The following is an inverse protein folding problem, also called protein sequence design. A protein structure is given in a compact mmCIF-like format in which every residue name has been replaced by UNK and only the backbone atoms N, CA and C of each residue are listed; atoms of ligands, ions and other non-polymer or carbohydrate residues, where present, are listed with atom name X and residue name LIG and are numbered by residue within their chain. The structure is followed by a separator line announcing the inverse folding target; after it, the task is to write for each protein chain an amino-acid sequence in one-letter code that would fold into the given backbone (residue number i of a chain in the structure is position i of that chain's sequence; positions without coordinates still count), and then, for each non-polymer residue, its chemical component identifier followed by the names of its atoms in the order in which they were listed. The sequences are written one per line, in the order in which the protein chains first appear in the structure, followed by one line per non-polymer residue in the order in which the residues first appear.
data_IF_948730058601
#
_entry.id   IF_948730058601
#
_cell.length_a   1.000
_cell.length_b   1.000
_cell.length_c   1.000
_cell.angle_alpha   90.00
_cell.angle_beta   90.00
_cell.angle_gamma   90.00
#
_symmetry.space_group_name_H-M   'P 1'
#
loop_
_entity.id
_entity.type
_entity.pdbx_description
1 polymer ?
#
# COMPACT_ATOMS: atom_id res chain seq x y z
N UNK A 1 -90.97 52.72 1.93
CA UNK A 1 -90.19 53.36 0.97
C UNK A 1 -89.58 54.46 1.51
N UNK A 2 -89.57 54.48 2.78
CA UNK A 2 -88.24 56.14 3.32
C UNK A 2 -87.25 55.37 3.21
N UNK A 3 -86.43 54.40 3.70
CA UNK A 3 -85.12 54.32 3.22
C UNK A 3 -84.59 54.34 1.98
N UNK A 4 -85.23 53.97 1.00
CA UNK A 4 -85.20 53.55 -0.57
C UNK A 4 -84.86 55.04 -1.05
N UNK A 5 -86.07 56.31 -0.83
CA UNK A 5 -85.55 57.62 -0.97
C UNK A 5 -84.88 58.01 -0.64
N UNK A 6 -84.26 58.33 0.25
CA UNK A 6 -83.29 58.37 0.97
C UNK A 6 -81.80 58.10 0.62
N UNK A 7 -81.62 56.45 0.46
CA UNK A 7 -80.86 55.78 -0.47
C UNK A 7 -80.29 56.46 -1.86
N UNK A 8 -81.23 56.80 -2.94
CA UNK A 8 -81.30 57.27 -3.76
C UNK A 8 -80.89 58.46 -4.13
N UNK A 9 -81.34 59.23 -3.05
CA UNK A 9 -81.26 60.86 -3.28
C UNK A 9 -79.22 61.09 -2.37
N UNK A 10 -78.77 59.96 -1.67
CA UNK A 10 -77.43 59.88 -1.20
C UNK A 10 -76.62 59.10 -2.25
N UNK A 11 -77.43 58.58 -3.51
CA UNK A 11 -76.66 58.45 -4.40
C UNK A 11 -76.13 59.43 -5.65
N UNK A 12 -77.24 60.14 -5.63
CA UNK A 12 -77.40 61.31 -6.78
C UNK A 12 -76.18 62.60 -6.27
N UNK A 13 -75.41 62.16 -4.94
CA UNK A 13 -74.93 63.46 -4.90
C UNK A 13 -74.80 65.11 -4.53
N UNK A 14 -76.00 65.44 -4.76
CA UNK A 14 -76.85 66.68 -5.14
C UNK A 14 -76.98 67.55 -3.45
N UNK A 15 -76.35 68.36 -2.89
CA UNK A 15 -76.77 68.95 -1.78
C UNK A 15 -78.22 69.54 -2.06
N UNK A 16 -78.77 69.75 -2.90
CA UNK A 16 -79.92 70.28 -3.25
C UNK A 16 -81.20 69.37 -2.82
N UNK A 17 -80.19 68.12 -3.29
CA UNK A 17 -81.33 66.81 -3.10
C UNK A 17 -82.16 67.21 -1.71
N UNK A 18 -80.86 66.83 -1.13
CA UNK A 18 -80.99 66.65 0.56
C UNK A 18 -81.60 67.57 1.24
N UNK A 19 -81.55 68.86 0.75
CA UNK A 19 -82.24 70.25 1.22
C UNK A 19 -83.87 69.96 0.91
N UNK A 20 -83.75 69.86 -0.41
CA UNK A 20 -85.36 69.54 -0.85
C UNK A 20 -85.96 68.80 -0.64
N UNK A 21 -85.45 67.31 0.34
CA UNK A 21 -86.35 66.20 0.88
C UNK A 21 -86.06 66.40 2.62
N UNK A 22 -85.76 67.89 3.32
CA UNK A 22 -85.71 68.49 4.55
C UNK A 22 -86.74 68.68 4.34
N UNK A 23 -87.26 70.36 3.59
CA UNK A 23 -87.87 71.37 3.69
C UNK A 23 -89.49 70.40 3.02
N UNK A 24 -89.30 69.46 2.30
CA UNK A 24 -90.89 68.80 1.63
C UNK A 24 -91.35 67.98 2.80
N UNK A 25 -91.00 68.60 3.93
CA UNK A 25 -91.56 67.65 5.02
C UNK A 25 -93.06 68.45 5.61
N UNK A 26 -93.96 67.79 5.78
CA UNK A 26 -95.21 68.77 6.32
C UNK A 26 -95.27 69.45 7.37
N UNK A 27 -94.60 68.99 8.58
CA UNK A 27 -94.59 69.72 9.79
C UNK A 27 -92.86 69.66 9.93
N UNK A 28 -92.22 70.97 11.22
CA UNK A 28 -91.28 70.84 11.39
C UNK A 28 -90.57 69.86 12.16
N UNK A 29 -91.66 69.05 13.00
CA UNK A 29 -90.93 67.76 13.45
C UNK A 29 -90.40 66.71 12.46
N UNK A 30 -91.65 66.85 11.90
CA UNK A 30 -90.68 65.16 10.55
C UNK A 30 -89.51 66.17 9.80
N UNK A 31 -89.23 67.74 9.59
CA UNK A 31 -87.59 67.81 9.12
C UNK A 31 -86.76 67.46 10.03
N UNK A 32 -86.56 67.89 10.99
CA UNK A 32 -86.02 67.19 12.23
C UNK A 32 -85.64 65.89 12.40
N UNK A 33 -86.56 65.29 12.38
CA UNK A 33 -86.40 63.86 12.00
C UNK A 33 -85.53 63.16 10.64
N UNK A 34 -86.18 63.56 9.33
CA UNK A 34 -85.70 63.48 8.47
C UNK A 34 -84.08 64.20 8.14
N UNK A 35 -83.67 65.09 8.72
CA UNK A 35 -82.42 65.78 9.27
C UNK A 35 -81.41 64.78 9.95
N UNK A 36 -81.65 64.08 11.40
CA UNK A 36 -81.61 63.28 12.11
C UNK A 36 -80.74 61.85 11.53
N UNK A 37 -81.94 61.32 10.30
CA UNK A 37 -82.31 60.06 9.69
C UNK A 37 -80.94 60.43 8.45
N UNK A 38 -80.76 61.73 8.00
CA UNK A 38 -79.72 61.69 7.01
C UNK A 38 -78.40 61.76 7.02
N UNK A 39 -78.17 62.29 8.85
CA UNK A 39 -77.01 62.40 9.36
C UNK A 39 -76.66 60.91 9.93
N UNK A 40 -77.20 60.18 10.47
CA UNK A 40 -77.31 58.54 10.82
C UNK A 40 -76.86 57.93 9.88
N UNK A 41 -77.85 58.35 8.46
CA UNK A 41 -76.94 57.85 7.66
C UNK A 41 -75.60 57.75 6.97
N UNK A 42 -75.41 59.15 6.74
CA UNK A 42 -74.35 59.50 6.71
C UNK A 42 -72.61 59.18 7.41
N UNK A 43 -73.21 59.13 8.67
CA UNK A 43 -72.25 58.53 9.42
C UNK A 43 -72.04 57.11 9.14
N UNK A 44 -72.88 56.27 9.51
CA UNK A 44 -72.79 54.98 8.75
C UNK A 44 -72.29 54.51 8.12
N UNK A 45 -72.32 55.25 6.70
CA UNK A 45 -71.55 55.19 4.98
C UNK A 45 -70.18 55.45 5.72
N UNK A 46 -70.08 56.58 6.32
CA UNK A 46 -68.70 57.06 6.56
C UNK A 46 -67.66 55.46 7.39
N UNK A 47 -68.76 54.72 8.14
CA UNK A 47 -68.17 54.15 9.11
C UNK A 47 -67.72 52.43 7.93
N UNK A 48 -68.75 52.17 6.90
CA UNK A 48 -68.29 51.54 6.00
C UNK A 48 -67.62 51.83 5.18
N UNK A 49 -66.95 53.00 4.92
CA UNK A 49 -66.01 53.33 3.73
C UNK A 49 -64.67 53.06 4.95
N UNK A 50 -64.92 53.42 5.66
CA UNK A 50 -63.61 53.35 6.88
C UNK A 50 -63.52 52.05 6.54
N UNK A 51 -64.15 50.98 6.89
CA UNK A 51 -64.11 49.27 7.01
C UNK A 51 -63.28 49.23 6.02
N UNK A 52 -64.16 49.06 4.82
CA UNK A 52 -63.82 49.05 3.49
C UNK A 52 -62.35 49.18 3.26
N UNK A 53 -61.77 50.73 3.16
CA UNK A 53 -60.47 51.13 3.26
C UNK A 53 -59.33 50.29 4.06
N UNK A 54 -59.90 49.91 5.30
CA UNK A 54 -58.96 49.12 6.40
C UNK A 54 -58.97 47.86 5.70
N UNK A 55 -60.38 47.25 5.23
CA UNK A 55 -59.81 45.61 4.60
C UNK A 55 -58.82 45.82 3.78
N UNK A 56 -59.20 46.31 2.63
CA UNK A 56 -58.90 46.86 1.59
C UNK A 56 -57.25 47.14 1.30
N UNK A 57 -56.45 47.67 2.82
CA UNK A 57 -55.34 47.78 3.16
C UNK A 57 -54.79 46.65 4.04
N UNK A 58 -55.54 45.47 4.46
CA UNK A 58 -54.72 44.65 4.95
C UNK A 58 -54.99 43.40 4.17
N UNK A 59 -55.97 43.69 3.13
CA UNK A 59 -55.69 42.79 1.75
C UNK A 59 -54.48 42.99 0.88
N UNK A 60 -54.12 44.36 0.86
CA UNK A 60 -52.96 44.80 -0.20
C UNK A 60 -51.88 44.48 0.68
N UNK A 61 -51.66 44.28 2.34
CA UNK A 61 -50.41 43.65 2.96
C UNK A 61 -50.36 42.25 2.86
N UNK A 62 -51.10 41.55 3.09
CA UNK A 62 -51.77 40.34 2.82
C UNK A 62 -51.30 39.88 1.57
N UNK A 63 -51.26 40.41 0.61
CA UNK A 63 -50.98 40.14 -0.81
C UNK A 63 -49.23 40.23 -0.91
N UNK A 64 -49.20 41.42 -0.42
CA UNK A 64 -47.05 42.05 -0.59
C UNK A 64 -46.40 40.62 0.30
N UNK A 65 -47.10 39.77 1.47
CA UNK A 65 -46.37 39.18 2.18
C UNK A 65 -46.68 37.69 1.61
N UNK A 66 -47.39 37.55 1.13
CA UNK A 66 -47.85 36.06 0.20
C UNK A 66 -47.05 36.16 -1.27
N UNK A 67 -46.74 36.90 -1.83
CA UNK A 67 -45.52 37.42 -2.97
C UNK A 67 -44.26 37.17 -2.22
N UNK A 68 -43.89 37.86 -1.17
CA UNK A 68 -43.10 37.70 -0.64
C UNK A 68 -42.46 36.38 -0.13
N UNK A 69 -43.58 35.66 0.52
CA UNK A 69 -43.51 34.16 1.17
C UNK A 69 -43.28 33.24 -0.07
N UNK A 70 -43.81 33.34 -1.12
CA UNK A 70 -43.90 32.77 -2.68
C UNK A 70 -42.30 32.67 -3.03
N UNK A 71 -41.94 34.18 -3.28
CA UNK A 71 -40.42 34.50 -4.05
C UNK A 71 -39.60 33.35 -3.12
N UNK A 72 -39.37 33.67 -1.70
CA UNK A 72 -38.50 33.07 -0.43
C UNK A 72 -38.91 31.28 -0.61
N UNK A 73 -39.80 30.74 -0.64
CA UNK A 73 -40.30 29.69 -1.38
C UNK A 73 -39.76 29.09 -2.87
N UNK A 74 -40.05 29.61 -3.93
CA UNK A 74 -39.29 29.11 -5.00
C UNK A 74 -37.65 28.96 -5.06
N UNK A 75 -37.18 30.32 -3.94
CA UNK A 75 -35.41 30.51 -4.09
C UNK A 75 -35.18 29.31 -3.32
N UNK A 76 -35.89 28.55 -2.39
CA UNK A 76 -35.83 28.05 -1.75
C UNK A 76 -35.36 26.01 -2.34
N UNK A 77 -36.65 26.25 -3.16
CA UNK A 77 -36.76 25.49 -3.79
C UNK A 77 -35.74 24.85 -4.81
N UNK A 78 -35.06 25.93 -5.41
CA UNK A 78 -34.07 26.28 -6.50
C UNK A 78 -33.01 25.58 -6.12
N UNK A 79 -32.43 26.14 -4.46
CA UNK A 79 -31.53 26.03 -4.04
C UNK A 79 -31.44 24.45 -3.55
N UNK A 80 -32.56 24.27 -3.40
CA UNK A 80 -32.60 22.24 -2.78
C UNK A 80 -32.43 21.84 -4.31
N UNK A 81 -33.31 22.03 -5.34
CA UNK A 81 -32.96 21.22 -6.42
C UNK A 81 -31.78 21.14 -6.69
N UNK A 82 -30.84 22.74 -6.90
CA UNK A 82 -29.09 22.29 -6.78
C UNK A 82 -28.43 21.24 -6.24
N UNK A 83 -28.42 21.88 -5.08
CA UNK A 83 -28.27 20.98 -4.23
C UNK A 83 -28.45 19.58 -4.09
N UNK A 84 -29.29 19.35 -4.44
CA UNK A 84 -30.04 17.59 -4.84
C UNK A 84 -28.97 17.34 -5.97
N UNK A 85 -28.70 18.16 -6.72
CA UNK A 85 -27.65 17.71 -8.05
C UNK A 85 -27.07 17.22 -7.98
N UNK A 86 -26.24 18.15 -7.12
CA UNK A 86 -24.93 18.11 -6.63
C UNK A 86 -24.69 17.17 -5.73
N UNK A 87 -25.09 16.64 -4.96
CA UNK A 87 -25.08 15.48 -3.81
C UNK A 87 -25.65 14.07 -4.92
N UNK A 88 -26.22 14.20 -6.25
CA UNK A 88 -26.47 13.29 -6.92
C UNK A 88 -24.91 12.65 -7.83
N UNK A 89 -24.35 13.73 -7.96
CA UNK A 89 -23.46 14.13 -8.44
C UNK A 89 -22.27 13.65 -7.99
N UNK A 90 -22.02 13.89 -6.57
CA UNK A 90 -21.22 13.53 -5.75
C UNK A 90 -21.20 12.24 -5.38
N UNK A 91 -22.46 11.59 -5.16
CA UNK A 91 -22.53 9.97 -5.34
C UNK A 91 -22.07 9.55 -6.28
N UNK A 92 -22.64 9.44 -7.48
CA UNK A 92 -22.05 8.85 -8.84
C UNK A 92 -20.43 8.82 -8.89
N UNK A 93 -19.88 10.04 -8.68
CA UNK A 93 -18.46 10.17 -8.48
C UNK A 93 -17.96 9.27 -7.43
N UNK A 94 -18.23 9.14 -6.03
CA UNK A 94 -17.83 8.16 -5.13
C UNK A 94 -17.89 6.84 -5.15
N UNK A 95 -19.00 6.27 -5.95
CA UNK A 95 -19.51 5.08 -6.13
C UNK A 95 -18.20 4.47 -7.35
N UNK A 96 -18.21 5.26 -8.37
CA UNK A 96 -17.10 5.12 -9.09
C UNK A 96 -15.57 4.97 -8.45
N UNK A 97 -15.32 6.07 -8.37
CA UNK A 97 -14.36 6.59 -6.91
C UNK A 97 -13.86 4.33 -6.13
N UNK A 98 -14.96 4.34 -5.08
CA UNK A 98 -14.58 2.80 -4.61
C UNK A 98 -14.91 1.70 -5.37
N UNK A 99 -15.23 1.82 -6.59
CA UNK A 99 -15.42 0.42 -7.65
C UNK A 99 -13.80 0.82 -7.85
N UNK A 100 -13.19 1.88 -8.83
CA UNK A 100 -11.88 1.84 -8.89
C UNK A 100 -10.75 1.28 -7.62
N UNK A 101 -10.95 1.54 -6.79
CA UNK A 101 -10.43 1.06 -5.04
C UNK A 101 -10.79 -0.39 -5.28
N UNK A 102 -11.58 -0.78 -5.19
CA UNK A 102 -11.77 -2.27 -4.83
C UNK A 102 -11.22 -3.01 -6.41
N UNK A 103 -11.31 -2.35 -7.58
CA UNK A 103 -10.25 -3.36 -8.34
C UNK A 103 -9.06 -3.13 -8.25
N UNK A 104 -8.03 -1.80 -7.74
CA UNK A 104 -6.72 -2.14 -7.45
C UNK A 104 -6.70 -2.93 -6.31
N UNK A 105 -7.17 -3.02 -5.13
CA UNK A 105 -7.14 -3.64 -4.09
C UNK A 105 -7.29 -5.27 -4.42
N UNK A 106 -8.02 -5.75 -5.68
CA UNK A 106 -8.02 -6.77 -5.87
C UNK A 106 -7.04 -7.42 -6.74
N UNK A 107 -5.92 -6.65 -7.72
CA UNK A 107 -5.07 -6.53 -8.23
C UNK A 107 -3.97 -6.59 -7.55
N UNK A 108 -3.75 -5.76 -6.38
CA UNK A 108 -2.72 -5.28 -5.21
C UNK A 108 -2.39 -6.96 -4.69
N UNK A 109 -3.77 -7.27 -4.34
CA UNK A 109 -4.04 -8.76 -3.68
C UNK A 109 -3.13 -10.06 -4.50
N UNK A 110 -3.60 -9.67 -5.40
CA UNK A 110 -3.49 -10.79 -6.16
C UNK A 110 -1.65 -10.60 -6.81
N UNK A 111 -1.40 -9.82 -7.10
CA UNK A 111 0.01 -9.40 -7.05
C UNK A 111 1.31 -9.75 -6.04
N UNK A 112 0.44 -9.75 -4.48
CA UNK A 112 0.86 -10.17 -3.43
C UNK A 112 1.00 -11.30 -2.94
N UNK A 113 -0.15 -12.27 -3.51
CA UNK A 113 -0.08 -13.37 -3.29
C UNK A 113 1.06 -13.78 -4.44
N UNK A 114 1.03 -13.20 -5.55
CA UNK A 114 2.16 -13.97 -6.48
C UNK A 114 3.34 -13.67 -6.41
N UNK A 115 3.76 -12.46 -5.93
CA UNK A 115 5.20 -12.15 -4.97
C UNK A 115 5.98 -12.85 -3.94
N UNK A 116 4.56 -13.49 -3.15
CA UNK A 116 4.37 -14.31 -1.77
C UNK A 116 5.24 -15.51 -2.26
N UNK A 117 4.44 -16.47 -3.28
CA UNK A 117 4.67 -17.51 -4.18
C UNK A 117 6.22 -17.64 -4.53
N UNK A 118 6.71 -16.36 -5.03
CA UNK A 118 7.44 -16.27 -5.55
C UNK A 118 8.47 -16.61 -4.78
N UNK A 119 8.81 -16.02 -3.63
CA UNK A 119 9.83 -15.46 -2.38
C UNK A 119 9.83 -17.16 -1.63
N UNK A 120 8.72 -17.50 -1.47
CA UNK A 120 8.63 -19.35 -0.68
C UNK A 120 9.46 -20.33 -1.99
N UNK A 121 9.32 -19.76 -2.69
CA UNK A 121 9.94 -21.08 -4.45
C UNK A 121 11.58 -20.24 -4.16
N UNK A 122 11.66 -19.57 -4.16
CA UNK A 122 13.18 -19.13 -3.87
C UNK A 122 14.14 -19.31 -2.51
N UNK A 123 13.06 -19.42 -1.68
CA UNK A 123 13.75 -19.89 -0.17
C UNK A 123 14.10 -21.40 -0.43
N UNK A 124 12.81 -22.35 -0.82
CA UNK A 124 13.04 -23.53 -0.78
C UNK A 124 13.75 -24.13 -1.82
N UNK A 125 14.33 -23.32 -2.87
CA UNK A 125 14.98 -23.51 -4.20
C UNK A 125 16.81 -23.02 -3.07
N UNK A 126 16.76 -22.25 -2.58
CA UNK A 126 18.25 -21.88 -2.06
C UNK A 126 18.19 -23.18 -0.55
N UNK A 127 17.07 -23.16 0.44
CA UNK A 127 17.45 -24.62 1.52
C UNK A 127 17.74 -25.99 0.62
N UNK A 128 17.13 -26.42 -0.57
CA UNK A 128 17.41 -27.40 -1.29
C UNK A 128 18.74 -27.42 -1.67
N UNK A 129 19.08 -26.10 -2.73
CA UNK A 129 20.94 -26.15 -2.66
C UNK A 129 21.76 -25.97 -1.63
N UNK A 130 21.09 -25.50 -0.70
CA UNK A 130 22.41 -25.45 0.52
C UNK A 130 21.84 -27.08 1.47
N UNK A 131 21.27 -28.03 1.27
CA UNK A 131 20.90 -28.95 1.68
C UNK A 131 22.00 -30.37 0.75
N UNK A 132 21.85 -30.22 -0.29
CA UNK A 132 22.75 -30.57 -1.52
C UNK A 132 24.27 -30.08 -1.09
N UNK A 133 24.59 -29.48 -0.89
CA UNK A 133 26.01 -28.95 -0.25
C UNK A 133 26.53 -29.51 0.21
N UNK A 134 25.99 -29.64 1.46
CA UNK A 134 25.88 -30.17 2.90
C UNK A 134 26.42 -31.65 2.82
N UNK A 135 25.51 -32.42 2.09
CA UNK A 135 24.94 -33.70 1.55
C UNK A 135 26.83 -33.91 0.60
N UNK A 136 27.02 -33.01 0.19
CA UNK A 136 27.94 -33.15 -1.07
C UNK A 136 29.72 -32.92 0.36
N UNK A 137 29.28 -32.31 1.04
CA UNK A 137 30.67 -31.86 1.18
C UNK A 137 30.87 -32.88 2.77
N UNK A 138 29.85 -33.41 3.01
CA UNK A 138 30.02 -35.03 4.01
C UNK A 138 30.55 -36.06 3.49
N UNK A 139 29.61 -36.46 1.59
CA UNK A 139 29.96 -37.90 1.39
C UNK A 139 31.35 -37.50 0.84
N UNK A 140 32.20 -36.12 0.47
CA UNK A 140 33.89 -35.81 -0.02
C UNK A 140 34.58 -35.90 1.50
N UNK A 141 34.27 -35.27 2.59
CA UNK A 141 34.83 -35.87 3.74
C UNK A 141 34.92 -37.57 3.96
N UNK A 142 33.71 -38.06 3.78
CA UNK A 142 33.74 -39.65 4.16
C UNK A 142 34.52 -40.01 3.29
N UNK A 143 34.71 -39.72 1.66
CA UNK A 143 35.43 -40.32 1.09
C UNK A 143 36.98 -40.20 1.52
N UNK A 144 37.44 -38.80 1.51
CA UNK A 144 38.60 -38.93 1.96
C UNK A 144 38.94 -39.69 3.54
N UNK A 145 38.26 -39.69 4.26
CA UNK A 145 38.46 -40.54 5.35
C UNK A 145 39.16 -41.94 5.02
N UNK A 146 38.19 -42.48 4.41
CA UNK A 146 38.31 -43.57 3.77
C UNK A 146 39.63 -43.61 3.07
N UNK A 147 40.35 -42.78 1.78
CA UNK A 147 41.35 -43.06 1.38
C UNK A 147 42.35 -42.85 2.37
N UNK A 148 42.32 -41.95 3.01
CA UNK A 148 43.03 -41.64 4.10
C UNK A 148 43.88 -43.35 5.16
N UNK A 149 42.43 -43.85 6.05
CA UNK A 149 42.81 -45.36 6.73
C UNK A 149 43.17 -45.86 5.41
N UNK A 150 42.84 -46.18 3.70
CA UNK A 150 43.44 -47.15 3.33
C UNK A 150 44.72 -47.01 3.26
N UNK A 151 45.08 -45.68 2.76
CA UNK A 151 46.53 -45.05 2.51
C UNK A 151 47.23 -45.33 3.81
N UNK A 152 46.86 -45.60 5.04
CA UNK A 152 47.27 -45.83 6.68
C UNK A 152 47.89 -47.16 6.51
N UNK A 153 46.62 -48.23 6.12
CA UNK A 153 46.93 -49.37 6.54
C UNK A 153 47.69 -49.71 5.32
N UNK A 154 47.67 -49.61 4.28
CA UNK A 154 49.17 -49.66 3.40
C UNK A 154 50.49 -49.78 3.44
N UNK A 155 50.16 -48.69 4.15
CA UNK A 155 51.95 -47.95 4.88
C UNK A 155 51.96 -48.71 5.97
N UNK A 156 51.22 -49.35 7.19
CA UNK A 156 52.01 -50.33 7.93
C UNK A 156 52.00 -51.38 7.36
N UNK A 157 51.04 -51.87 6.53
CA UNK A 157 51.46 -52.90 5.42
C UNK A 157 53.14 -53.32 5.09
N UNK A 158 53.30 -52.14 3.98
CA UNK A 158 54.50 -52.12 3.83
C UNK A 158 55.86 -51.84 4.75
N UNK A 159 55.50 -51.01 5.85
CA UNK A 159 56.56 -51.50 6.79
C UNK A 159 56.78 -52.76 7.72
N UNK A 160 55.73 -53.22 7.64
CA UNK A 160 55.59 -54.86 8.30
C UNK A 160 56.25 -55.82 7.39
N UNK A 161 56.03 -55.41 5.91
CA UNK A 161 56.88 -56.25 4.70
C UNK A 161 58.30 -56.26 4.73
N UNK A 162 58.70 -54.88 4.50
CA UNK A 162 59.87 -54.52 4.84
C UNK A 162 60.39 -54.66 6.47
N UNK A 163 59.88 -55.21 7.05
CA UNK A 163 60.88 -55.62 8.67
C UNK A 163 60.50 -57.03 8.64
N UNK A 164 59.81 -57.65 7.23
CA UNK A 164 60.05 -59.06 7.45
C UNK A 164 60.55 -59.78 6.27
N UNK A 165 61.40 -58.38 5.32
CA UNK A 165 62.56 -58.86 4.27
C UNK A 165 61.99 -59.34 3.26
N UNK A 166 60.19 -59.27 3.01
CA UNK A 166 59.95 -60.40 1.40
C UNK A 166 59.93 -58.71 0.77
N UNK A 167 60.10 -58.89 -0.43
CA UNK A 167 60.09 -58.34 -1.89
C UNK A 167 58.35 -57.17 -1.98
N UNK A 168 58.15 -56.82 -1.74
CA UNK A 168 57.15 -55.91 -2.36
C UNK A 168 56.91 -55.88 -3.73
N UNK A 169 56.13 -55.81 -5.09
CA UNK A 169 55.98 -55.41 -5.77
C UNK A 169 55.96 -54.24 -6.15
N UNK A 170 56.18 -53.45 -6.93
CA UNK A 170 56.56 -51.90 -7.17
C UNK A 170 54.91 -52.06 -7.88
N UNK A 171 54.36 -51.18 -7.36
CA UNK A 171 52.77 -50.16 -8.39
C UNK A 171 53.55 -48.71 -8.40
N UNK A 172 53.48 -48.38 -9.55
CA UNK A 172 53.81 -46.75 -9.88
C UNK A 172 53.39 -46.35 -9.09
N UNK A 173 53.73 -44.93 -8.22
CA UNK A 173 53.16 -44.34 -7.89
C UNK A 173 52.43 -42.99 -8.64
N UNK A 174 51.29 -43.22 -8.23
CA UNK A 174 50.32 -42.07 -9.10
C UNK A 174 50.40 -40.68 -8.20
N UNK A 175 50.91 -40.05 -8.94
CA UNK A 175 51.37 -38.69 -7.99
C UNK A 175 49.82 -37.81 -8.62
N UNK A 176 48.92 -38.44 -7.31
CA UNK A 176 47.57 -37.32 -7.32
C UNK A 176 48.09 -36.16 -6.28
N UNK A 177 47.57 -35.27 -6.93
CA UNK A 177 47.67 -34.24 -6.13
C UNK A 177 47.13 -33.92 -4.66
N UNK A 178 47.91 -33.64 -3.81
CA UNK A 178 47.95 -33.85 -2.28
C UNK A 178 46.75 -33.00 -1.80
N UNK A 179 45.50 -33.72 -1.64
CA UNK A 179 44.31 -33.08 -1.20
C UNK A 179 44.21 -32.68 0.33
N UNK A 180 44.48 -31.34 0.46
CA UNK A 180 44.21 -30.94 1.93
C UNK A 180 43.39 -32.15 2.70
N UNK A 181 43.53 -32.67 4.05
CA UNK A 181 43.21 -33.03 4.81
C UNK A 181 41.67 -32.69 5.18
N UNK A 182 40.56 -32.72 5.26
CA UNK A 182 39.66 -32.78 6.07
C UNK A 182 39.09 -32.90 7.19
N UNK A 183 38.98 -32.30 8.18
CA UNK A 183 38.43 -32.17 9.64
C UNK A 183 37.18 -32.01 9.69
N UNK A 184 36.48 -32.76 10.58
CA UNK A 184 34.97 -32.75 10.73
C UNK A 184 35.23 -31.92 12.20
N UNK A 185 34.44 -30.70 11.80
CA UNK A 185 33.72 -29.44 13.34
C UNK A 185 32.36 -30.74 13.97
N UNK A 186 32.77 -30.85 15.17
CA UNK A 186 31.93 -31.78 16.14
C UNK A 186 30.68 -31.31 16.30
N UNK A 187 30.16 -30.27 15.57
CA UNK A 187 28.83 -30.19 15.91
C UNK A 187 27.78 -29.56 15.05
N UNK A 188 27.27 -30.37 14.13
CA UNK A 188 26.25 -30.08 12.92
C UNK A 188 27.28 -29.12 11.47
N UNK A 189 28.58 -29.02 11.73
CA UNK A 189 29.38 -28.29 10.93
C UNK A 189 30.23 -28.94 9.60
N UNK A 190 30.52 -28.02 8.21
CA UNK A 190 31.04 -29.05 7.10
C UNK A 190 32.21 -29.39 7.55
N UNK A 191 32.33 -30.90 6.84
CA UNK A 191 33.83 -31.56 6.95
C UNK A 191 34.91 -30.34 6.51
N UNK A 192 36.09 -29.72 6.93
CA UNK A 192 36.72 -28.75 6.50
C UNK A 192 38.18 -28.94 6.18
N UNK A 193 38.58 -28.32 5.74
CA UNK A 193 40.12 -28.54 5.81
C UNK A 193 40.71 -27.31 6.80
N UNK A 194 41.98 -27.24 7.33
CA UNK A 194 42.68 -26.75 8.33
C UNK A 194 42.68 -24.85 7.94
N UNK A 195 42.99 -24.74 6.14
CA UNK A 195 42.29 -23.76 5.27
C UNK A 195 41.17 -22.69 5.31
N UNK A 196 40.13 -23.84 5.36
CA UNK A 196 38.49 -23.76 5.75
C UNK A 196 38.24 -23.14 7.09
N UNK A 197 38.43 -24.34 7.88
CA UNK A 197 38.39 -23.75 9.41
C UNK A 197 38.83 -22.02 10.18
N UNK A 198 40.10 -22.18 9.22
CA UNK A 198 40.76 -20.77 9.98
C UNK A 198 39.69 -19.52 9.26
N UNK A 199 39.63 -19.42 7.74
CA UNK A 199 38.48 -18.89 7.14
C UNK A 199 37.53 -18.72 7.85
N UNK A 200 36.67 -19.88 8.01
CA UNK A 200 35.07 -19.83 9.17
C UNK A 200 35.75 -19.16 10.52
N UNK A 201 36.66 -19.55 11.32
CA UNK A 201 37.31 -18.72 12.03
C UNK A 201 37.33 -17.28 12.31
N UNK A 202 37.61 -16.81 10.74
CA UNK A 202 37.60 -15.27 10.38
C UNK A 202 36.68 -14.86 10.41
N UNK A 203 35.53 -15.29 9.65
CA UNK A 203 34.38 -15.10 9.31
C UNK A 203 33.64 -14.74 10.78
N UNK A 204 33.65 -15.47 11.64
CA UNK A 204 32.89 -15.92 12.95
C UNK A 204 33.55 -14.03 13.73
N UNK A 205 34.93 -14.34 13.54
CA UNK A 205 35.51 -13.03 14.49
C UNK A 205 35.34 -11.40 13.85
N UNK A 206 35.06 -11.42 11.98
CA UNK A 206 33.65 -10.12 11.44
C UNK A 206 32.28 -9.85 12.33
N UNK A 207 32.31 -11.16 13.18
CA UNK A 207 30.40 -10.56 13.23
C UNK A 207 30.50 -9.11 13.61
N UNK A 208 29.65 -8.46 12.80
CA UNK A 208 29.13 -6.99 12.92
C UNK A 208 30.51 -5.90 12.07
N UNK A 209 31.16 -6.47 11.81
CA UNK A 209 32.48 -6.05 10.87
C UNK A 209 32.02 -6.24 9.36
N UNK A 210 31.22 -7.16 8.98
CA UNK A 210 31.66 -7.24 7.76
C UNK A 210 30.64 -6.40 6.67
N UNK A 211 31.64 -5.82 5.30
CA UNK A 211 31.15 -4.89 4.27
C UNK A 211 29.79 -5.20 4.09
N UNK A 212 28.71 -4.17 3.50
CA UNK A 212 28.04 -4.31 2.74
C UNK A 212 27.97 -5.03 1.78
N UNK A 213 27.11 -5.74 0.93
CA UNK A 213 27.28 -6.74 -0.50
C UNK A 213 27.24 -6.08 -1.65
N UNK A 214 26.40 -4.52 -1.69
CA UNK A 214 26.73 -3.39 -2.41
C UNK A 214 27.81 -2.08 -2.06
N UNK A 215 28.04 -1.84 -3.19
CA UNK A 215 28.87 -0.41 -3.26
C UNK A 215 27.63 0.93 -3.20
N UNK A 216 28.57 1.98 -2.60
CA UNK A 216 27.73 3.04 -2.70
C UNK A 216 26.71 3.08 -1.81
N UNK A 217 25.42 4.06 -2.53
CA UNK A 217 24.56 4.96 -0.91
C UNK A 217 23.37 3.32 -1.40
N UNK A 218 23.08 2.85 -0.40
CA UNK A 218 22.51 1.69 -0.01
C UNK A 218 20.79 1.81 0.86
N UNK A 219 20.12 1.34 0.90
CA UNK A 219 19.25 1.20 1.63
C UNK A 219 18.54 -0.39 2.18
N UNK A 220 17.90 -0.68 3.40
CA UNK A 220 17.82 -1.83 3.90
C UNK A 220 16.10 -1.67 3.49
N UNK A 221 15.47 -2.42 2.50
CA UNK A 221 13.95 -2.28 2.04
C UNK A 221 13.33 -3.42 2.99
N UNK A 222 13.51 -4.15 3.47
CA UNK A 222 13.16 -5.47 4.08
C UNK A 222 14.09 -6.22 4.77
N UNK A 223 13.82 -6.21 6.34
CA UNK A 223 14.99 -6.77 7.16
C UNK A 223 14.59 -8.07 6.92
N UNK A 224 15.55 -8.94 8.11
CA UNK A 224 15.44 -10.71 8.44
C UNK A 224 14.24 -10.55 9.30
N UNK A 225 13.28 -11.66 9.20
CA UNK A 225 12.58 -12.06 9.81
C UNK A 225 10.69 -11.91 9.52
N UNK A 226 10.17 -12.31 10.40
CA UNK A 226 8.84 -11.56 9.81
C UNK A 226 8.45 -9.47 10.26
N UNK A 227 7.85 -9.33 9.12
CA UNK A 227 7.50 -7.86 9.46
C UNK A 227 6.16 -7.33 8.56
N UNK A 228 6.13 -6.71 9.34
CA UNK A 228 4.66 -5.75 8.62
C UNK A 228 4.91 -5.20 7.28
N UNK A 229 3.80 -5.49 6.25
CA UNK A 229 3.70 -4.71 4.83
C UNK A 229 3.45 -3.67 5.48
N UNK A 230 4.04 -2.76 4.65
CA UNK A 230 4.33 -0.89 4.79
C UNK A 230 2.79 -0.37 4.38
N UNK A 231 2.43 -0.72 3.35
CA UNK A 231 0.74 -0.66 2.44
C UNK A 231 -0.29 -1.31 3.26
N UNK A 232 -0.15 -2.63 3.59
CA UNK A 232 -0.98 -3.51 4.29
C UNK A 232 -1.02 -3.84 5.51
N UNK A 233 -1.91 -3.34 6.74
CA UNK A 233 -1.77 -3.36 7.77
C UNK A 233 -1.73 -4.39 8.72
N UNK A 234 -2.77 -5.43 7.75
CA UNK A 234 -2.78 -7.18 8.27
C UNK A 234 -1.98 -8.11 7.43
N UNK A 235 -0.90 -7.43 6.61
CA UNK A 235 0.37 -8.46 5.86
C UNK A 235 1.37 -8.38 6.45
N UNK A 236 1.51 -9.70 7.07
CA UNK A 236 2.85 -10.23 7.47
C UNK A 236 3.79 -11.04 5.95
N UNK A 237 4.80 -10.35 6.49
CA UNK A 237 5.74 -10.64 5.51
C UNK A 237 7.12 -11.81 6.16
N UNK A 238 7.49 -12.95 6.05
CA UNK A 238 8.37 -13.57 6.34
C UNK A 238 9.37 -13.49 5.45
N UNK A 239 10.87 -12.86 5.71
CA UNK A 239 12.74 -12.40 5.25
C UNK A 239 12.91 -13.42 5.06
N UNK A 240 13.95 -14.52 4.63
CA UNK A 240 14.44 -15.13 5.03
C UNK A 240 16.03 -14.71 5.04
N UNK A 241 16.02 -13.63 4.69
CA UNK A 241 17.37 -12.49 4.56
C UNK A 241 17.28 -10.93 4.67
N UNK A 242 18.19 -10.03 4.03
CA UNK A 242 17.78 -8.80 3.76
C UNK A 242 17.54 -8.43 2.63
N UNK A 243 16.51 -7.18 2.20
CA UNK A 243 16.36 -6.61 1.10
C UNK A 243 17.25 -5.55 1.07
N UNK A 244 17.90 -5.14 -0.20
CA UNK A 244 18.95 -3.84 -0.42
C UNK A 244 18.92 -3.60 -1.65
N UNK A 245 18.13 -1.82 -1.32
CA UNK A 245 18.13 -1.28 -2.35
C UNK A 245 19.20 -0.44 -3.07
N UNK A 246 19.75 -0.41 -4.43
CA UNK A 246 20.70 0.67 -4.27
C UNK A 246 20.08 1.14 -5.53
N UNK A 247 21.61 1.78 -6.34
CA UNK A 247 21.49 2.79 -7.51
C UNK A 247 21.24 1.57 -8.59
N UNK A 248 20.63 1.76 -9.68
CA UNK A 248 20.56 1.01 -10.71
C UNK A 248 21.83 1.02 -11.57
N UNK A 249 22.61 -0.67 -11.98
CA UNK A 249 23.64 -0.75 -12.31
C UNK A 249 24.77 -1.14 -11.19
N UNK A 250 24.60 -1.00 -9.96
CA UNK A 250 25.21 -1.63 -9.40
C UNK A 250 25.52 -2.85 -9.21
N UNK A 251 26.71 -3.26 -8.64
CA UNK A 251 27.03 -5.00 -8.38
C UNK A 251 27.23 -4.93 -7.19
N UNK A 252 26.98 -6.51 -7.15
CA UNK A 252 26.86 -7.30 -5.52
C UNK A 252 28.01 -7.70 -5.61
N UNK A 253 28.77 -8.09 -4.24
CA UNK A 253 30.35 -8.21 -3.77
C UNK A 253 30.28 -8.76 -2.40
N UNK A 254 31.30 -9.69 -2.67
CA UNK A 254 31.12 -10.40 -1.29
C UNK A 254 31.93 -9.99 0.07
N UNK A 255 30.79 -10.32 0.89
CA UNK A 255 30.93 -9.93 1.83
C UNK A 255 32.46 -10.09 3.04
N UNK A 256 32.84 -11.30 2.40
CA UNK A 256 34.42 -11.75 3.00
C UNK A 256 35.13 -13.03 2.11
N UNK A 257 36.18 -13.17 2.12
CA UNK A 257 37.07 -14.40 1.05
C UNK A 257 36.21 -15.67 1.31
N UNK A 258 36.07 -16.47 -0.13
CA UNK A 258 35.01 -17.54 0.11
C UNK A 258 35.48 -18.13 -1.06
N UNK A 259 34.63 -19.36 -1.37
CA UNK A 259 34.73 -19.78 -2.69
C UNK A 259 33.25 -20.05 -3.16
N UNK A 260 32.95 -19.79 -4.60
CA UNK A 260 31.38 -19.80 -4.83
C UNK A 260 31.77 -21.54 -5.37
N UNK A 261 30.25 -22.03 -4.61
CA UNK A 261 30.15 -23.44 -4.39
C UNK A 261 28.76 -23.18 -5.17
N UNK A 262 28.33 -22.82 -5.87
CA UNK A 262 27.12 -22.88 -6.89
C UNK A 262 26.70 -21.45 -7.17
N UNK A 263 25.96 -21.32 -8.32
CA UNK A 263 25.48 -20.80 -9.84
C UNK A 263 24.28 -21.18 -10.18
N UNK A 264 23.20 -20.70 -9.59
CA UNK A 264 21.44 -21.06 -9.97
C UNK A 264 20.29 -20.00 -10.64
N UNK A 265 19.20 -20.34 -11.34
CA UNK A 265 18.74 -19.73 -11.49
C UNK A 265 17.31 -19.89 -10.76
N UNK A 266 16.87 -19.24 -10.56
CA UNK A 266 15.19 -19.07 -9.90
C UNK A 266 14.28 -18.24 -10.54
N UNK A 267 13.53 -18.93 -11.35
CA UNK A 267 12.22 -18.55 -11.56
C UNK A 267 11.92 -17.19 -10.53
N UNK A 268 11.60 -16.20 -11.25
CA UNK A 268 10.97 -14.46 -10.51
C UNK A 268 12.00 -14.09 -9.88
N UNK A 269 13.41 -14.64 -9.86
CA UNK A 269 14.43 -13.82 -8.78
C UNK A 269 15.92 -13.78 -9.21
N UNK A 270 16.10 -13.84 -10.83
CA UNK A 270 17.07 -13.88 -11.56
C UNK A 270 18.27 -15.03 -11.10
N UNK A 271 19.43 -14.61 -11.24
CA UNK A 271 21.14 -15.37 -11.04
C UNK A 271 20.83 -15.23 -9.36
N UNK A 272 20.91 -16.53 -9.20
CA UNK A 272 21.55 -16.66 -7.48
C UNK A 272 23.33 -17.19 -7.29
N UNK A 273 23.96 -16.78 -6.22
CA UNK A 273 25.55 -17.37 -5.76
C UNK A 273 25.35 -17.62 -4.83
N UNK A 274 26.00 -18.55 -4.61
CA UNK A 274 26.14 -19.34 -3.24
C UNK A 274 28.12 -18.98 -2.97
N UNK A 275 28.12 -18.76 -1.93
CA UNK A 275 29.31 -18.34 -1.48
C UNK A 275 29.74 -18.88 -0.08
N UNK A 276 30.74 -19.57 0.22
CA UNK A 276 31.03 -20.32 1.34
C UNK A 276 32.24 -19.69 1.83
N UNK A 277 32.12 -19.43 3.26
CA UNK A 277 33.13 -18.76 3.68
C UNK A 277 33.70 -20.03 5.19
N UNK A 278 34.17 -21.40 4.87
CA UNK A 278 33.81 -22.61 5.97
C UNK A 278 32.83 -22.82 6.57
N UNK A 279 32.03 -22.60 7.53
CA UNK A 279 30.94 -22.92 8.04
C UNK A 279 29.62 -22.56 7.80
N UNK A 280 30.10 -20.93 7.46
CA UNK A 280 29.10 -19.98 6.58
C UNK A 280 28.63 -19.53 5.32
N UNK A 281 27.58 -19.84 4.60
CA UNK A 281 27.45 -19.44 3.36
C UNK A 281 26.86 -18.29 3.27
N UNK A 282 27.07 -17.40 2.25
CA UNK A 282 26.04 -16.33 1.57
C UNK A 282 25.50 -16.42 0.39
N UNK A 283 24.17 -15.69 0.18
CA UNK A 283 23.84 -16.18 -0.66
C UNK A 283 23.44 -15.11 -1.24
N UNK A 284 23.51 -14.95 -2.62
CA UNK A 284 23.18 -13.24 -3.53
C UNK A 284 22.16 -13.69 -4.47
N UNK A 285 20.87 -13.33 -4.00
CA UNK A 285 20.33 -13.25 -5.39
C UNK A 285 19.69 -11.95 -6.11
N UNK A 286 19.07 -12.13 -7.07
CA UNK A 286 18.45 -11.02 -8.07
C UNK A 286 19.23 -10.49 -8.86
N UNK A 287 20.42 -11.40 -9.40
CA UNK A 287 21.74 -11.10 -10.15
C UNK A 287 20.94 -10.97 -11.80
N UNK A 288 21.20 -9.43 -12.47
CA UNK A 288 20.76 -10.05 -14.00
C UNK A 288 22.08 -10.91 -14.76
N UNK A 289 23.53 -10.01 -14.32
CA UNK A 289 24.87 -11.12 -14.99
C UNK A 289 25.66 -11.86 -13.79
N UNK A 290 26.40 -12.60 -13.56
CA UNK A 290 26.97 -13.45 -12.84
C UNK A 290 28.39 -13.13 -13.35
N UNK A 291 29.51 -12.89 -12.87
CA UNK A 291 31.10 -12.79 -13.15
C UNK A 291 31.93 -14.09 -12.62
N UNK A 292 31.18 -14.81 -11.72
CA UNK A 292 31.81 -15.84 -11.37
C UNK A 292 31.09 -17.11 -11.58
N UNK A 293 32.12 -18.61 -11.24
CA UNK A 293 31.90 -19.60 -11.60
C UNK A 293 31.58 -20.57 -10.18
N UNK A 294 31.04 -21.61 -10.50
CA UNK A 294 31.68 -22.60 -9.24
C UNK A 294 32.81 -23.01 -9.22
N UNK A 295 33.33 -23.43 -7.96
CA UNK A 295 34.61 -23.38 -7.89
C UNK A 295 35.40 -21.98 -7.32
N UNK A 296 35.36 -20.78 -7.83
CA UNK A 296 35.85 -19.80 -8.19
C UNK A 296 36.36 -19.32 -6.59
N UNK A 297 38.06 -18.96 -5.87
CA UNK A 297 37.54 -18.12 -5.20
C UNK A 297 37.60 -16.68 -5.22
N UNK A 298 36.62 -16.12 -4.32
CA UNK A 298 36.36 -14.76 -4.22
C UNK A 298 37.03 -14.16 -2.50
N UNK A 299 37.53 -12.65 -3.20
CA UNK A 299 38.58 -12.05 -1.95
C UNK A 299 37.57 -10.92 -1.81
N UNK A 300 37.33 -10.36 -0.39
CA UNK A 300 36.59 -9.40 0.30
C UNK A 300 35.75 -8.38 -0.96
N UNK A 301 34.73 -7.82 -0.84
CA UNK A 301 34.54 -6.77 -1.91
C UNK A 301 34.48 -7.12 -3.04
N UNK A 302 35.04 -7.67 -3.74
CA UNK A 302 35.25 -8.27 -5.00
C UNK A 302 33.80 -8.71 -5.87
N UNK A 303 33.45 -7.96 -7.12
CA UNK A 303 32.52 -7.99 -7.61
C UNK A 303 31.82 -9.54 -7.78
N UNK A 304 30.73 -10.31 -7.63
CA UNK A 304 29.98 -11.08 -7.69
C UNK A 304 29.23 -11.15 -9.18
N UNK A 305 28.29 -10.25 -9.07
CA UNK A 305 27.62 -9.93 -10.50
C UNK A 305 26.78 -8.53 -10.49
N UNK A 306 26.14 -8.37 -11.47
CA UNK A 306 25.68 -7.04 -11.63
C UNK A 306 24.24 -7.38 -10.85
N UNK A 307 23.31 -6.60 -9.95
CA UNK A 307 22.25 -6.58 -9.43
C UNK A 307 21.00 -6.09 -10.51
N UNK A 308 20.04 -7.10 -10.63
CA UNK A 308 18.75 -6.76 -11.46
C UNK A 308 18.29 -5.65 -11.56
N UNK A 309 18.04 -4.58 -12.02
CA UNK A 309 17.07 -3.36 -12.75
C UNK A 309 15.82 -4.04 -13.04
N UNK A 310 14.77 -3.14 -12.22
CA UNK A 310 13.20 -3.93 -12.74
C UNK A 310 12.86 -2.54 -13.26
N UNK A 311 12.39 -2.76 -14.10
CA UNK A 311 12.28 -1.03 -15.14
C UNK A 311 11.01 -0.92 -14.94
N UNK A 312 9.78 -2.25 -14.79
CA UNK A 312 8.56 -1.72 -14.44
C UNK A 312 8.23 -1.36 -13.26
N UNK A 313 8.87 -1.53 -11.99
CA UNK A 313 8.80 -0.88 -11.18
C UNK A 313 9.76 0.34 -10.46
N UNK A 314 9.83 0.90 -11.55
CA UNK A 314 10.70 2.41 -10.85
C UNK A 314 12.16 2.61 -11.24
N UNK A 315 12.62 1.40 -12.10
CA UNK A 315 14.39 1.27 -11.88
C UNK A 315 14.44 0.82 -10.71
N UNK A 316 13.51 -0.26 -9.78
CA UNK A 316 13.82 -0.74 -8.28
C UNK A 316 15.23 -1.70 -8.61
N UNK A 317 16.54 -1.41 -8.07
CA UNK A 317 17.62 -2.60 -7.76
C UNK A 317 17.37 -2.54 -6.59
N UNK A 318 17.23 -4.35 -6.13
CA UNK A 318 17.31 -4.64 -4.86
C UNK A 318 18.03 -5.85 -4.71
N UNK A 319 18.81 -5.64 -4.02
CA UNK A 319 19.65 -7.22 -3.94
C UNK A 319 19.36 -8.19 -2.72
N UNK A 320 18.53 -9.57 -2.94
CA UNK A 320 18.64 -10.32 -1.67
C UNK A 320 19.49 -10.98 -1.59
N UNK A 321 19.17 -10.81 -0.05
CA UNK A 321 20.98 -11.46 0.84
C UNK A 321 20.58 -12.21 1.69
N UNK A 322 21.43 -13.06 2.00
CA UNK A 322 21.41 -14.46 3.11
C UNK A 322 22.58 -14.87 3.64
N UNK A 323 22.22 -15.27 5.06
CA UNK A 323 23.69 -15.81 5.38
C UNK A 323 23.36 -16.76 6.20
N UNK A 324 24.01 -17.68 6.22
CA UNK A 324 23.49 -19.32 6.73
C UNK A 324 24.79 -19.80 7.53
N UNK A 325 24.28 -20.66 8.52
CA UNK A 325 25.42 -21.47 9.36
C UNK A 325 24.59 -23.12 9.09
#
# INVERSE_FOLDING_TARGET
NYGKSVQSIYKRRSSQDKLLFILSADNFAQSLRRMRYLREYADWQKKQASEIIGKQKEIVGKQKELEKTRAEKNALLGAREDESRKLQTEESSQKEEVQQLNKKQKQLQADLKKKKKQADALNRQIEKQIAEEIARAEAEAKAARERAARAERNRLAREKAAASGKKVPETKPETEPVREERVADTKGGYAMTKAEKRLSDDFASNKGRLPYPVSGRHTIVAAFGEQQHQELKYVRTNNSGIDIQTAPGTDARAVFNGEVTRVFVVPGYNNSVIVRHGNYLTVYSNLSQVYVKAGDKVSTRQAIGKIFTDTEDGNATILHFQLWK
#
